data_IF_987368318494
#
_entry.id   IF_987368318494
#
_cell.length_a   1.000
_cell.length_b   1.000
_cell.length_c   1.000
_cell.angle_alpha   90.00
_cell.angle_beta   90.00
_cell.angle_gamma   90.00
#
_symmetry.space_group_name_H-M   'P 1'
#
loop_
_entity.id
_entity.type
_entity.pdbx_description
1 polymer ?
#
# COMPACT_ATOMS: atom_id res chain seq x y z
N UNK A 1 -10.60 -11.40 -12.45
CA UNK A 1 -9.39 -10.78 -12.48
C UNK A 1 -8.42 -11.12 -12.16
N UNK A 2 -7.72 -11.66 -12.06
CA UNK A 2 -5.86 -12.48 -11.11
C UNK A 2 -5.35 -11.51 -11.32
N UNK A 3 -4.68 -10.88 -9.97
CA UNK A 3 -3.81 -10.07 -9.27
C UNK A 3 -2.85 -10.26 -8.82
N UNK A 4 -1.68 -10.04 -9.70
CA UNK A 4 -0.16 -10.00 -8.42
C UNK A 4 -0.17 -9.35 -7.85
N UNK A 5 0.27 -9.33 -6.66
CA UNK A 5 0.72 -8.31 -5.53
C UNK A 5 2.09 -8.45 -5.29
N UNK A 6 2.93 -7.70 -5.31
CA UNK A 6 4.46 -7.37 -4.39
C UNK A 6 3.73 -6.94 -2.99
N UNK A 7 3.92 -7.50 -2.08
CA UNK A 7 3.72 -6.67 -0.74
C UNK A 7 4.84 -6.61 0.11
N UNK A 8 5.70 -5.05 -0.61
CA UNK A 8 7.34 -5.07 0.38
C UNK A 8 7.05 -4.00 1.48
N UNK A 9 8.03 -4.23 2.08
CA UNK A 9 7.71 -3.28 3.51
C UNK A 9 8.41 -2.06 3.22
N UNK A 10 8.56 -1.41 1.92
CA UNK A 10 8.42 0.13 1.45
C UNK A 10 7.38 0.25 0.63
N UNK A 11 7.23 -0.44 -0.20
CA UNK A 11 6.57 -0.22 -1.68
C UNK A 11 5.65 -1.11 -1.68
N UNK A 12 4.71 -1.63 -2.40
CA UNK A 12 3.70 -2.46 -2.51
C UNK A 12 3.20 -2.07 -4.60
N UNK A 13 3.35 -2.94 -5.29
CA UNK A 13 3.32 -3.25 -6.55
C UNK A 13 2.10 -4.29 -6.93
N UNK A 14 0.99 -3.41 -7.56
CA UNK A 14 0.11 -4.41 -8.55
C UNK A 14 0.20 -4.73 -10.02
N UNK A 15 -0.10 -6.05 -9.82
CA UNK A 15 -0.36 -6.24 -11.73
C UNK A 15 -1.13 -7.25 -12.00
N UNK A 16 -1.95 -6.89 -13.09
CA UNK A 16 -2.53 -8.17 -13.59
C UNK A 16 -2.25 -8.18 -15.66
N UNK A 17 -2.31 -9.47 -15.66
CA UNK A 17 -2.41 -9.84 -16.88
C UNK A 17 -3.53 -9.05 -17.75
N UNK A 18 -3.45 -8.23 -18.92
CA UNK A 18 -4.75 -8.21 -20.01
C UNK A 18 -5.31 -9.41 -20.36
N UNK A 19 -6.18 -9.00 -21.82
CA UNK A 19 -6.47 -10.42 -21.98
C UNK A 19 -5.61 -10.86 -23.54
N UNK A 20 -4.70 -10.62 -23.82
CA UNK A 20 -3.36 -10.92 -24.75
C UNK A 20 -2.55 -11.22 -23.66
N UNK A 21 -2.44 -11.25 -22.33
CA UNK A 21 -1.73 -11.95 -21.43
C UNK A 21 -0.38 -11.12 -21.13
N UNK A 22 -0.41 -9.86 -21.40
CA UNK A 22 0.58 -8.92 -21.49
C UNK A 22 0.65 -8.21 -20.32
N UNK A 23 1.31 -8.01 -19.18
CA UNK A 23 1.48 -7.92 -17.89
C UNK A 23 1.55 -6.20 -17.48
N UNK A 24 0.50 -5.16 -17.10
CA UNK A 24 0.08 -4.02 -16.91
C UNK A 24 0.35 -3.82 -15.09
N UNK A 25 0.62 -3.04 -15.08
CA UNK A 25 0.65 -2.39 -13.76
C UNK A 25 -0.26 -1.38 -13.49
N UNK A 26 -0.66 -1.88 -12.33
CA UNK A 26 -2.16 -1.09 -11.94
C UNK A 26 -1.56 0.06 -10.84
N UNK A 27 -1.94 1.16 -11.38
CA UNK A 27 -1.43 2.42 -10.32
C UNK A 27 -1.98 2.42 -9.24
N UNK A 28 -0.92 3.31 -8.58
CA UNK A 28 -1.66 3.97 -6.90
C UNK A 28 -2.81 5.09 -7.61
N UNK A 29 -4.30 4.72 -6.55
CA UNK A 29 -5.27 5.56 -6.83
C UNK A 29 -4.48 7.12 -6.63
N UNK A 30 -3.75 7.96 -6.34
CA UNK A 30 -4.00 9.35 -6.33
C UNK A 30 -2.70 10.08 -7.22
N UNK A 31 -2.31 9.13 -8.30
CA UNK A 31 -1.44 9.45 -9.32
C UNK A 31 -1.56 8.48 -10.09
N UNK A 32 -1.91 8.34 -11.50
CA UNK A 32 -2.35 7.38 -12.62
C UNK A 32 -0.77 7.05 -13.40
N UNK A 33 0.51 7.49 -13.42
CA UNK A 33 1.71 7.51 -13.37
C UNK A 33 2.39 6.53 -12.58
N UNK A 34 2.04 6.75 -11.40
CA UNK A 34 2.69 6.02 -10.23
C UNK A 34 2.69 4.18 -10.64
N UNK A 35 3.98 3.47 -10.27
CA UNK A 35 4.24 2.33 -10.38
C UNK A 35 3.71 1.35 -9.19
N UNK A 36 3.55 2.39 -8.10
CA UNK A 36 3.95 1.35 -6.74
C UNK A 36 3.45 2.75 -5.98
N UNK A 37 2.79 1.86 -4.42
CA UNK A 37 2.00 2.58 -3.88
C UNK A 37 2.71 2.62 -2.36
N UNK A 38 3.15 3.51 -1.57
CA UNK A 38 3.73 3.09 -0.22
C UNK A 38 3.43 2.22 0.58
N UNK A 39 4.18 1.30 1.29
CA UNK A 39 3.69 0.42 2.17
C UNK A 39 3.36 1.20 3.55
N UNK A 40 2.47 1.97 4.02
CA UNK A 40 2.09 2.79 5.02
C UNK A 40 0.77 2.63 5.28
N UNK A 41 0.48 2.94 6.45
CA UNK A 41 -0.98 3.22 6.95
C UNK A 41 -0.87 3.89 7.96
N UNK A 42 -2.17 4.61 8.31
CA UNK A 42 -2.29 5.27 9.15
C UNK A 42 -3.55 4.58 9.88
N UNK A 43 -3.52 4.67 11.10
CA UNK A 43 -5.19 4.68 11.63
C UNK A 43 -5.30 5.56 13.14
N UNK A 44 -6.52 6.13 12.80
CA UNK A 44 -6.77 7.32 13.59
C UNK A 44 -8.21 7.31 14.05
N UNK A 45 -9.03 7.29 15.38
CA UNK A 45 -9.92 7.22 15.40
C UNK A 45 -11.54 6.86 14.63
N UNK A 46 -10.92 5.68 14.44
CA UNK A 46 -11.61 4.83 13.41
C UNK A 46 -11.46 4.93 11.74
N UNK A 47 -10.88 5.55 11.38
CA UNK A 47 -10.39 5.86 10.68
C UNK A 47 -9.24 5.21 9.86
N UNK A 48 -9.08 4.47 8.94
CA UNK A 48 -7.85 3.71 8.24
C UNK A 48 -7.53 4.65 6.66
N UNK A 49 -6.38 5.14 7.06
CA UNK A 49 -5.35 5.86 5.72
C UNK A 49 -4.36 4.97 5.38
N UNK A 50 -4.62 4.72 3.72
CA UNK A 50 -3.47 3.86 2.82
C UNK A 50 -2.56 4.19 2.26
N UNK A 51 -1.15 3.92 1.84
CA UNK A 51 -0.43 4.34 0.35
C UNK A 51 0.17 5.80 0.93
N UNK A 52 -0.19 6.37 -0.60
CA UNK A 52 0.66 7.91 -0.90
C UNK A 52 -0.60 9.14 -0.46
N UNK A 53 -1.72 8.43 0.05
CA UNK A 53 -2.39 9.16 1.15
C UNK A 53 -1.55 9.21 2.69
N UNK A 54 -2.20 8.25 3.30
CA UNK A 54 -0.90 8.28 4.69
C UNK A 54 0.62 8.46 4.60
N UNK A 55 1.83 8.37 3.76
CA UNK A 55 2.48 9.20 3.57
C UNK A 55 2.95 10.76 3.07
N UNK A 56 1.43 11.11 2.88
CA UNK A 56 1.54 13.01 2.64
C UNK A 56 0.94 13.00 4.44
N UNK A 57 -0.09 12.40 4.67
CA UNK A 57 -0.41 12.73 6.09
C UNK A 57 0.09 12.91 7.51
N UNK A 58 0.99 11.87 7.20
CA UNK A 58 2.45 11.50 8.09
C UNK A 58 3.40 12.84 8.36
N UNK A 59 3.68 13.14 7.57
CA UNK A 59 4.18 14.99 7.23
C UNK A 59 3.46 15.73 8.31
N UNK A 60 1.94 15.73 8.68
CA UNK A 60 1.42 16.92 9.53
C UNK A 60 0.81 16.58 10.49
N UNK A 61 0.74 15.02 10.96
CA UNK A 61 0.29 14.50 12.01
C UNK A 61 1.60 14.77 13.23
N UNK A 62 1.40 14.73 14.35
CA UNK A 62 2.11 14.50 15.40
C UNK A 62 1.59 12.95 15.72
N UNK A 63 2.10 12.05 15.44
CA UNK A 63 1.55 10.35 15.39
C UNK A 63 1.73 9.91 16.79
N UNK A 64 1.09 9.50 17.41
CA UNK A 64 0.84 8.62 18.51
C UNK A 64 1.23 7.64 18.33
N UNK A 65 0.62 6.78 16.97
CA UNK A 65 1.22 5.20 16.62
C UNK A 65 1.11 5.16 15.18
N UNK A 66 2.76 5.08 14.67
CA UNK A 66 3.00 4.42 13.26
C UNK A 66 3.19 3.17 13.10
N UNK A 67 2.56 2.57 11.96
CA UNK A 67 3.74 1.08 12.08
C UNK A 67 3.99 0.84 10.46
N UNK A 68 5.01 0.84 10.22
CA UNK A 68 5.97 0.41 9.07
C UNK A 68 5.53 -0.82 9.15
N UNK A 69 5.01 -1.07 7.39
CA UNK A 69 4.90 -2.10 7.06
C UNK A 69 6.43 -3.07 7.34
N UNK A 70 6.16 -3.90 8.10
CA UNK A 70 6.89 -5.22 8.30
C UNK A 70 5.91 -6.49 7.45
N UNK A 71 6.81 -7.17 7.00
CA UNK A 71 6.18 -8.85 6.40
C UNK A 71 5.91 -8.94 7.65
N UNK A 72 6.74 -9.20 8.87
CA UNK A 72 6.77 -9.77 10.59
C UNK A 72 6.05 -9.53 11.23
N UNK A 73 4.84 -8.03 10.51
CA UNK A 73 3.49 -7.89 11.42
C UNK A 73 2.11 -8.62 10.46
N UNK A 74 2.50 -9.40 9.66
CA UNK A 74 1.44 -9.77 9.10
C UNK A 74 0.99 -11.09 10.14
N UNK A 75 2.29 -11.72 10.76
CA UNK A 75 2.29 -13.09 11.13
C UNK A 75 1.87 -13.10 12.51
N UNK A 76 1.84 -11.65 12.94
CA UNK A 76 0.96 -11.43 14.43
C UNK A 76 -0.38 -10.82 13.96
N UNK A 77 -1.11 -11.08 13.03
CA UNK A 77 -2.35 -10.53 12.96
C UNK A 77 -3.42 -11.41 12.48
N UNK A 78 -2.63 -12.71 11.53
CA UNK A 78 -3.59 -14.10 11.48
C UNK A 78 -3.21 -14.89 12.26
N UNK A 79 -2.89 -14.96 13.43
CA UNK A 79 -2.86 -15.88 14.65
C UNK A 79 -3.60 -15.52 15.84
#
# INVERSE_FOLDING_TARGET
MNLGIDLGSSNTLVATLTKDRTPIIIPDNLDKNAETTPSAIIIDNNKVIVGSLAKIFIRHIQIKTFIPFSKDILDLIFH
#
